data_IF_154993302225
#
_entry.id   IF_154993302225
#
_cell.length_a   1.000
_cell.length_b   1.000
_cell.length_c   1.000
_cell.angle_alpha   90.00
_cell.angle_beta   90.00
_cell.angle_gamma   90.00
#
_symmetry.space_group_name_H-M   'P 1'
#
loop_
_entity.id
_entity.type
_entity.pdbx_description
1 polymer ?
#
# COMPACT_ATOMS: atom_id res chain seq x y z
N UNK A 1 18.87 14.31 13.77
CA UNK A 1 17.97 13.49 13.20
C UNK A 1 17.71 11.93 13.01
N UNK A 2 16.91 11.49 14.04
CA UNK A 2 16.58 9.96 13.97
C UNK A 2 16.72 9.42 11.95
N UNK A 3 17.63 8.64 11.78
CA UNK A 3 17.64 8.17 11.00
C UNK A 3 16.60 7.22 10.27
N UNK A 4 16.50 7.11 8.98
CA UNK A 4 15.87 5.22 8.54
C UNK A 4 15.66 4.34 9.54
N UNK A 5 14.78 3.29 9.88
CA UNK A 5 14.69 2.45 10.31
C UNK A 5 15.61 1.40 9.47
N UNK A 6 16.42 0.57 10.01
CA UNK A 6 17.22 -0.55 9.98
C UNK A 6 16.58 -2.01 9.46
N UNK A 7 16.52 -2.08 8.51
CA UNK A 7 15.73 -3.34 7.85
C UNK A 7 15.93 -4.36 8.29
N UNK A 8 17.36 -4.70 9.44
CA UNK A 8 17.46 -5.62 9.81
C UNK A 8 16.50 -5.79 11.57
N UNK A 9 15.50 -4.83 11.83
CA UNK A 9 14.48 -4.79 13.14
C UNK A 9 13.47 -4.87 12.44
N UNK A 10 13.13 -4.70 10.14
CA UNK A 10 11.78 -4.98 10.23
C UNK A 10 11.29 -6.67 10.32
N UNK A 11 10.74 -7.41 10.54
CA UNK A 11 9.77 -8.35 10.41
C UNK A 11 10.21 -8.73 8.96
N UNK A 12 10.21 -10.26 8.49
CA UNK A 12 9.96 -10.70 7.69
C UNK A 12 8.15 -10.32 7.29
N UNK A 13 7.89 -10.37 6.15
CA UNK A 13 6.46 -10.42 5.23
C UNK A 13 5.82 -11.55 5.86
N UNK A 14 4.39 -11.66 6.29
CA UNK A 14 4.04 -12.40 6.99
C UNK A 14 2.53 -12.19 6.73
N UNK A 15 1.99 -11.60 5.49
CA UNK A 15 0.75 -11.57 5.05
C UNK A 15 0.10 -10.05 5.31
N UNK A 16 0.57 -9.13 6.08
CA UNK A 16 0.13 -8.07 6.26
C UNK A 16 0.65 -6.95 5.70
N UNK A 17 0.14 -6.67 5.03
CA UNK A 17 1.09 -5.01 3.94
C UNK A 17 1.85 -3.93 4.65
N UNK A 18 1.70 -3.72 6.36
CA UNK A 18 2.53 -3.58 6.97
C UNK A 18 2.83 -3.59 8.36
N UNK A 19 3.34 -2.97 8.71
CA UNK A 19 4.06 -3.32 10.64
C UNK A 19 4.59 -2.07 11.53
N UNK A 20 3.74 -2.17 12.35
CA UNK A 20 3.81 -0.90 13.36
C UNK A 20 5.81 -0.98 13.47
N UNK A 21 6.04 0.03 14.23
CA UNK A 21 7.47 0.19 14.32
C UNK A 21 7.71 1.55 15.15
N UNK A 22 8.60 1.41 16.38
CA UNK A 22 8.63 2.32 17.34
C UNK A 22 7.14 2.55 18.38
N UNK A 23 6.64 1.19 18.48
CA UNK A 23 5.02 1.49 19.26
C UNK A 23 4.01 2.70 18.21
N UNK A 24 4.06 2.58 17.10
CA UNK A 24 3.21 3.33 16.26
C UNK A 24 3.96 4.94 16.48
N UNK A 25 4.97 5.13 17.49
CA UNK A 25 5.47 6.61 17.93
C UNK A 25 5.93 7.08 16.91
N UNK A 26 5.77 8.41 15.94
CA UNK A 26 6.74 8.98 15.29
C UNK A 26 7.75 9.98 15.69
N UNK A 27 8.76 9.89 15.14
CA UNK A 27 10.02 10.71 15.21
C UNK A 27 10.29 12.54 14.95
N UNK A 28 9.13 13.29 15.49
CA UNK A 28 9.01 14.55 14.87
C UNK A 28 9.69 15.50 16.59
N UNK A 29 10.78 16.60 16.22
CA UNK A 29 11.44 17.40 17.06
C UNK A 29 10.35 17.81 17.55
N UNK A 30 10.34 18.42 18.98
CA UNK A 30 9.21 19.56 19.36
C UNK A 30 9.28 20.88 18.23
N UNK A 31 10.53 21.66 17.90
CA UNK A 31 10.63 22.38 16.88
C UNK A 31 9.93 21.97 15.42
N UNK A 32 9.42 20.95 14.98
CA UNK A 32 8.48 20.88 13.80
C UNK A 32 7.47 21.08 14.15
N UNK A 33 6.26 20.95 15.28
CA UNK A 33 5.10 21.12 15.40
C UNK A 33 4.72 23.10 15.63
N UNK A 34 5.02 23.36 14.07
CA UNK A 34 4.92 24.29 13.56
C UNK A 34 3.61 24.36 12.67
N UNK A 35 1.92 24.69 12.93
CA UNK A 35 1.14 25.20 11.79
C UNK A 35 1.28 26.09 10.84
N UNK A 36 2.21 25.60 9.55
CA UNK A 36 2.89 25.99 8.52
C UNK A 36 2.56 24.84 7.47
N UNK A 37 1.83 24.97 6.68
CA UNK A 37 2.14 24.32 5.45
C UNK A 37 3.41 24.09 4.10
N UNK A 38 4.12 23.38 3.99
CA UNK A 38 5.11 22.96 3.05
C UNK A 38 5.54 22.09 3.00
N UNK A 39 6.30 21.71 1.62
CA UNK A 39 6.55 20.03 1.63
C UNK A 39 8.40 20.15 1.56
N UNK A 40 8.94 19.32 1.44
CA UNK A 40 10.50 18.95 0.61
C UNK A 40 10.67 17.85 0.87
N UNK A 41 11.11 17.48 -0.89
CA UNK A 41 11.72 16.63 -1.33
C UNK A 41 13.67 15.96 -1.11
N UNK A 42 13.73 15.75 -0.77
CA UNK A 42 15.14 14.77 -0.59
C UNK A 42 15.82 14.98 -2.47
N UNK A 43 16.67 15.32 -2.64
CA UNK A 43 17.71 15.07 -3.99
C UNK A 43 17.74 13.45 -4.05
N UNK A 44 17.66 12.94 -5.57
CA UNK A 44 17.96 11.90 -6.09
C UNK A 44 19.33 11.62 -5.28
N UNK A 45 19.11 10.36 -4.80
CA UNK A 45 20.95 9.58 -4.73
C UNK A 45 21.67 9.21 -6.31
N UNK A 46 23.46 8.23 -6.30
CA UNK A 46 23.74 8.76 -7.19
C UNK A 46 22.97 7.31 -8.22
N UNK A 47 22.39 6.38 -7.36
CA UNK A 47 21.54 5.51 -8.20
C UNK A 47 20.09 6.19 -8.75
N UNK A 48 20.10 7.36 -8.77
CA UNK A 48 18.49 7.97 -9.00
C UNK A 48 17.28 7.06 -8.04
N UNK A 49 17.57 6.98 -7.10
CA UNK A 49 16.56 6.75 -5.94
C UNK A 49 16.13 7.92 -5.01
N UNK A 50 14.51 7.68 -4.80
CA UNK A 50 14.44 8.92 -3.93
C UNK A 50 15.02 8.79 -2.36
N UNK A 51 15.20 9.68 -1.48
CA UNK A 51 15.46 9.81 -0.60
C UNK A 51 14.17 10.01 0.45
N UNK A 52 14.10 11.02 1.66
CA UNK A 52 13.03 11.42 2.61
C UNK A 52 12.25 12.27 1.82
N UNK A 53 11.15 12.05 1.79
CA UNK A 53 9.59 13.20 1.34
C UNK A 53 9.24 13.17 2.83
N UNK A 54 8.81 15.08 2.81
CA UNK A 54 8.07 15.33 4.33
C UNK A 54 7.32 16.59 3.52
N UNK A 55 6.25 16.57 4.37
CA UNK A 55 5.54 17.83 4.48
C UNK A 55 4.85 17.89 5.93
N UNK A 56 4.58 19.25 6.30
CA UNK A 56 3.26 19.64 7.15
C UNK A 56 2.44 20.14 6.03
N UNK A 57 1.02 18.84 6.11
CA UNK A 57 -0.19 18.87 5.37
C UNK A 57 -1.13 19.99 5.81
N UNK A 58 -1.25 20.90 5.70
CA UNK A 58 -2.54 21.91 5.62
C UNK A 58 -3.26 21.64 4.06
N UNK A 59 -4.75 22.46 4.43
CA UNK A 59 -5.74 22.69 3.58
C UNK A 59 -5.86 23.10 2.93
N UNK A 60 -4.59 24.37 2.72
CA UNK A 60 -4.20 24.54 1.84
C UNK A 60 -3.44 24.04 0.75
N UNK A 61 -2.35 22.56 0.99
CA UNK A 61 -1.79 22.13 0.24
C UNK A 61 -2.03 21.51 -0.56
N UNK A 62 -3.73 20.94 -0.30
CA UNK A 62 -4.28 20.10 -0.91
C UNK A 62 -5.11 19.76 -2.24
N UNK A 63 -5.16 19.20 -3.18
CA UNK A 63 -5.16 19.91 -4.61
C UNK A 63 -6.32 20.33 -4.75
N UNK A 64 -7.04 21.54 -5.53
CA UNK A 64 -8.06 22.00 -5.82
C UNK A 64 -8.24 21.34 -7.36
N UNK A 65 -7.43 20.86 -8.08
CA UNK A 65 -7.84 20.63 -8.90
C UNK A 65 -7.39 18.82 -9.57
N UNK A 66 -7.59 18.05 -10.53
CA UNK A 66 -7.65 17.03 -11.19
C UNK A 66 -6.43 16.44 -11.38
N UNK A 67 -5.86 15.01 -10.90
CA UNK A 67 -5.18 14.52 -10.98
C UNK A 67 -3.97 14.62 -12.31
N UNK A 68 -3.13 14.76 -12.83
CA UNK A 68 -2.18 15.42 -13.99
C UNK A 68 -1.64 13.55 -14.53
N UNK A 69 -1.02 13.61 -16.07
CA UNK A 69 -0.53 12.29 -16.04
C UNK A 69 1.15 12.48 -15.32
N UNK A 70 1.32 11.04 -15.18
CA UNK A 70 2.88 11.06 -14.47
C UNK A 70 3.36 9.79 -15.17
N UNK A 71 3.33 9.30 -16.31
CA UNK A 71 3.57 8.67 -17.30
C UNK A 71 4.97 8.25 -17.49
N UNK A 72 5.40 9.79 -18.05
CA UNK A 72 6.78 10.12 -18.06
C UNK A 72 8.14 9.96 -17.18
N UNK A 73 7.81 9.63 -15.83
CA UNK A 73 8.21 9.75 -15.08
C UNK A 73 8.95 8.32 -14.79
N UNK A 74 10.22 7.75 -14.86
CA UNK A 74 10.77 6.21 -14.62
C UNK A 74 11.60 6.01 -13.35
N UNK A 75 11.05 6.18 -11.99
CA UNK A 75 11.64 5.91 -11.06
C UNK A 75 12.48 4.85 -11.10
N UNK A 76 14.12 4.65 -10.15
CA UNK A 76 14.74 3.91 -10.33
C UNK A 76 13.83 2.27 -10.17
N UNK A 77 14.52 1.28 -11.19
CA UNK A 77 14.21 -0.19 -11.19
C UNK A 77 12.83 -0.33 -11.63
N UNK A 78 12.58 0.89 -12.84
CA UNK A 78 11.01 1.08 -12.99
C UNK A 78 11.23 -0.19 -14.35
N UNK A 79 10.30 -0.63 -14.53
CA UNK A 79 9.53 -2.03 -15.24
C UNK A 79 7.95 -2.07 -15.60
N UNK A 80 7.36 -2.49 -17.11
CA UNK A 80 6.28 -2.04 -17.07
C UNK A 80 5.46 -3.74 -17.19
N UNK A 81 5.34 -4.57 -16.24
CA UNK A 81 5.45 -5.97 -15.89
C UNK A 81 3.73 -6.00 -15.55
N UNK A 82 3.43 -7.02 -16.30
CA UNK A 82 1.99 -7.11 -15.86
C UNK A 82 1.60 -8.94 -15.74
N UNK A 83 0.74 -9.13 -14.52
CA UNK A 83 0.33 -10.37 -14.15
C UNK A 83 -1.68 -10.55 -14.16
N UNK A 84 -1.64 -10.49 -15.38
CA UNK A 84 -3.00 -9.96 -15.28
C UNK A 84 -4.43 -10.89 -14.60
N UNK A 85 -3.81 -12.17 -14.11
CA UNK A 85 -4.67 -12.98 -13.33
C UNK A 85 -4.64 -12.98 -11.88
N UNK A 86 -2.90 -12.06 -11.31
CA UNK A 86 -2.94 -11.96 -10.16
C UNK A 86 -2.67 -11.08 -9.58
N UNK A 87 -2.90 -9.76 -10.49
CA UNK A 87 -3.21 -8.04 -9.69
C UNK A 87 -4.36 -7.56 -10.58
N UNK A 88 -4.69 -6.85 -9.08
CA UNK A 88 -6.22 -6.11 -9.51
C UNK A 88 -5.63 -4.96 -10.62
N UNK A 89 -5.88 -4.38 -11.55
CA UNK A 89 -5.34 -3.35 -12.07
C UNK A 89 -4.27 -3.76 -13.23
N UNK A 90 -3.68 -4.88 -12.98
CA UNK A 90 -2.85 -5.78 -14.16
C UNK A 90 -1.43 -5.53 -13.91
N UNK A 91 -0.81 -4.42 -13.50
CA UNK A 91 0.56 -3.67 -13.29
C UNK A 91 1.11 -3.95 -12.11
N UNK A 92 1.90 -4.85 -11.78
CA UNK A 92 2.93 -5.32 -10.67
C UNK A 92 3.45 -3.34 -10.09
N UNK A 93 3.84 -2.76 -10.65
CA UNK A 93 4.06 -1.61 -10.32
C UNK A 93 3.44 -0.12 -10.26
N UNK A 94 3.36 0.52 -9.62
CA UNK A 94 2.69 1.95 -9.88
C UNK A 94 3.72 2.41 -9.52
N UNK A 95 3.99 4.10 -10.46
CA UNK A 95 4.74 5.01 -9.76
C UNK A 95 3.93 5.54 -8.67
N UNK A 96 4.28 4.45 -7.71
CA UNK A 96 4.04 5.43 -6.41
C UNK A 96 4.20 6.87 -5.90
N UNK A 97 3.61 7.71 -5.13
CA UNK A 97 3.55 8.71 -4.20
C UNK A 97 4.32 8.16 -3.13
N UNK A 98 5.28 8.76 -2.59
CA UNK A 98 5.72 8.96 -1.08
C UNK A 98 4.80 9.95 -0.48
N UNK A 99 4.72 11.14 -0.96
CA UNK A 99 3.68 12.09 -0.32
C UNK A 99 2.33 11.95 -1.35
N UNK A 100 1.28 11.34 -1.25
CA UNK A 100 0.12 11.44 -1.95
C UNK A 100 -0.45 12.44 -2.87
N UNK A 101 -1.02 12.19 -4.15
CA UNK A 101 -1.52 13.47 -4.81
C UNK A 101 -2.47 14.37 -3.54
N UNK A 102 -3.27 13.52 -3.18
CA UNK A 102 -4.76 13.81 -2.52
C UNK A 102 -4.07 14.84 -1.29
N UNK A 103 -2.99 15.35 -0.80
CA UNK A 103 -2.42 15.62 0.27
C UNK A 103 -1.56 17.12 0.20
N UNK A 104 -0.55 17.11 -0.87
CA UNK A 104 -0.33 17.99 -1.18
C UNK A 104 -0.38 18.75 -2.69
N UNK A 105 -0.95 18.68 -3.57
CA UNK A 105 -1.10 18.56 -5.07
C UNK A 105 -0.19 18.36 -5.76
N UNK A 106 1.27 17.93 -5.34
CA UNK A 106 2.66 17.16 -5.61
C UNK A 106 2.13 16.25 -6.60
N UNK A 107 2.09 16.44 -8.38
CA UNK A 107 1.96 15.47 -9.08
C UNK A 107 3.21 15.07 -9.67
N UNK A 108 3.85 15.25 -11.13
CA UNK A 108 4.68 15.13 -11.46
C UNK A 108 6.51 15.06 -11.29
N UNK A 109 6.61 15.03 -9.63
CA UNK A 109 8.11 15.22 -9.15
C UNK A 109 8.90 13.97 -9.03
N UNK A 110 9.78 14.07 -9.74
CA UNK A 110 10.88 12.76 -9.69
C UNK A 110 11.20 12.40 -7.98
N UNK A 111 11.30 13.35 -7.24
CA UNK A 111 11.80 12.96 -5.82
C UNK A 111 10.84 12.50 -4.84
N UNK A 112 9.75 12.27 -5.54
CA UNK A 112 8.24 12.42 -4.67
C UNK A 112 7.83 10.82 -5.69
N UNK A 113 8.14 10.11 -6.26
CA UNK A 113 8.06 8.75 -7.23
C UNK A 113 8.66 7.32 -7.32
N UNK A 114 8.69 6.69 -6.30
CA UNK A 114 8.78 5.25 -6.61
C UNK A 114 8.73 4.40 -7.31
N UNK A 115 9.28 3.33 -7.73
CA UNK A 115 8.78 1.78 -8.00
C UNK A 115 8.40 1.25 -6.91
N UNK A 116 6.76 1.21 -6.78
CA UNK A 116 6.18 0.25 -5.93
C UNK A 116 4.89 -0.60 -6.37
N UNK A 117 4.72 -1.90 -5.55
CA UNK A 117 4.13 -2.49 -5.67
C UNK A 117 2.71 -1.91 -6.08
N UNK A 118 2.03 -2.59 -6.72
CA UNK A 118 0.53 -2.21 -6.62
C UNK A 118 -0.51 -2.72 -5.66
N UNK A 119 0.06 -3.94 -4.45
CA UNK A 119 -0.15 -4.01 -3.12
C UNK A 119 0.38 -2.98 -2.41
N UNK A 120 1.86 -2.78 -2.45
CA UNK A 120 2.52 -1.03 -1.57
C UNK A 120 1.26 0.17 -1.18
N UNK A 121 1.31 -0.03 -2.53
CA UNK A 121 0.36 0.98 -3.09
C UNK A 121 -0.93 1.60 -2.40
N UNK A 122 -1.37 0.57 -2.56
CA UNK A 122 -3.08 0.33 -2.41
C UNK A 122 -3.83 -0.46 -1.04
N UNK A 123 -3.12 -1.47 -0.69
CA UNK A 123 -3.08 -1.97 0.59
C UNK A 123 -2.19 -1.90 1.57
N UNK A 124 -1.24 -1.00 1.44
CA UNK A 124 -0.26 -0.36 2.61
C UNK A 124 -0.31 1.24 2.57
N UNK A 125 -0.09 2.22 1.57
CA UNK A 125 0.12 3.44 1.97
C UNK A 125 -1.31 3.82 1.77
N UNK A 126 -1.86 3.47 1.05
CA UNK A 126 -3.12 4.47 0.65
C UNK A 126 -4.14 4.56 1.87
N UNK A 127 -4.39 3.89 3.00
CA UNK A 127 -5.12 3.73 4.21
C UNK A 127 -4.56 5.06 5.40
N UNK A 128 -3.19 4.80 4.92
CA UNK A 128 -2.41 6.01 5.84
C UNK A 128 -2.66 7.17 5.25
N UNK A 129 -2.82 7.72 4.06
CA UNK A 129 -2.52 9.08 3.18
C UNK A 129 -3.88 9.37 3.82
N UNK A 130 -4.91 8.18 4.13
CA UNK A 130 -6.71 8.55 3.50
C UNK A 130 -6.64 9.03 5.44
N UNK A 131 -6.11 8.51 6.05
CA UNK A 131 -5.99 8.95 7.54
C UNK A 131 -5.95 10.05 7.57
N UNK A 132 -4.59 10.51 6.98
CA UNK A 132 -4.07 11.78 6.78
C UNK A 132 -4.69 12.90 6.55
N UNK A 133 -5.75 13.07 4.86
CA UNK A 133 -6.39 14.06 4.21
C UNK A 133 -8.00 13.54 4.69
N UNK A 134 -8.64 12.88 5.50
CA UNK A 134 -9.30 12.93 6.40
C UNK A 134 -9.59 13.85 7.86
N UNK A 135 -8.17 13.39 8.41
CA UNK A 135 -8.00 14.65 9.66
C UNK A 135 -7.81 15.79 8.91
N UNK A 136 -7.34 16.09 8.12
CA UNK A 136 -7.14 17.69 7.73
C UNK A 136 -8.01 18.38 7.23
N UNK A 137 -9.19 17.54 6.39
CA UNK A 137 -10.54 17.61 5.76
C UNK A 137 -11.42 18.13 6.86
N UNK A 138 -11.43 17.25 7.82
CA UNK A 138 -12.53 17.51 8.83
C UNK A 138 -12.02 18.76 9.99
N UNK A 139 -11.00 18.69 10.32
CA UNK A 139 -10.41 19.36 11.34
C UNK A 139 -10.03 20.81 11.03
N UNK A 140 -9.22 21.03 9.83
CA UNK A 140 -8.73 22.03 9.15
C UNK A 140 -7.19 22.41 9.55
N UNK A 141 -6.93 21.93 10.41
CA UNK A 141 -5.83 21.38 11.50
C UNK A 141 -4.65 20.60 10.40
N UNK A 142 -3.09 20.96 11.13
CA UNK A 142 -2.56 20.26 9.76
C UNK A 142 -1.39 18.97 10.72
N UNK A 143 -1.30 18.36 9.30
CA UNK A 143 -0.09 17.09 9.88
C UNK A 143 0.87 16.78 9.64
N UNK A 144 2.44 16.85 10.76
CA UNK A 144 3.67 16.42 10.03
C UNK A 144 3.50 15.16 9.43
N UNK A 145 4.30 14.77 8.02
CA UNK A 145 3.90 13.64 7.28
C UNK A 145 5.22 13.06 6.75
N UNK A 146 5.62 12.05 6.63
CA UNK A 146 7.04 12.03 6.56
C UNK A 146 7.50 10.49 5.91
N UNK A 147 7.70 10.64 4.67
CA UNK A 147 8.22 9.49 4.05
C UNK A 147 9.30 9.01 3.68
N UNK A 148 9.99 8.07 4.09
CA UNK A 148 11.41 7.43 3.92
C UNK A 148 11.09 5.92 3.17
N UNK A 149 11.81 5.74 1.71
CA UNK A 149 12.17 4.71 1.05
C UNK A 149 12.97 3.95 2.17
N UNK A 150 12.96 3.01 1.91
CA UNK A 150 14.54 1.89 3.16
C UNK A 150 14.89 0.93 1.71
N UNK A 151 16.30 1.14 1.26
CA UNK A 151 16.93 0.44 0.45
C UNK A 151 17.46 -0.25 0.93
N UNK A 152 18.16 -1.99 0.50
CA UNK A 152 19.12 -2.91 0.95
C UNK A 152 20.48 -2.02 -0.26
N UNK A 153 21.24 -1.85 0.55
CA UNK A 153 22.64 -1.70 -0.30
C UNK A 153 22.14 -0.28 -1.28
N UNK A 154 22.60 -1.44 -2.67
CA UNK A 154 22.51 -0.77 -3.76
C UNK A 154 21.52 -1.00 -4.52
N UNK A 155 20.22 -1.78 -4.35
CA UNK A 155 18.99 -2.49 -4.69
C UNK A 155 18.30 -1.03 -5.35
N UNK A 156 17.79 -0.91 -6.81
CA UNK A 156 16.93 -0.01 -7.05
C UNK A 156 15.79 -0.02 -7.03
N UNK A 157 15.17 -1.23 -6.30
CA UNK A 157 13.65 -1.05 -5.77
C UNK A 157 13.83 -0.93 -3.95
N UNK A 158 12.90 -0.13 -3.66
CA UNK A 158 13.01 -0.26 -2.01
C UNK A 158 12.68 -1.50 -1.44
N UNK A 159 12.79 -1.77 -0.44
CA UNK A 159 12.20 -2.72 0.40
C UNK A 159 11.17 -2.61 0.79
N UNK A 160 10.58 -1.50 1.34
CA UNK A 160 9.65 -0.62 1.79
C UNK A 160 9.81 0.69 2.07
N UNK A 161 8.65 1.31 2.82
CA UNK A 161 8.54 2.39 3.07
C UNK A 161 8.10 2.33 4.58
N UNK A 162 8.97 3.55 5.15
CA UNK A 162 8.66 3.81 6.67
C UNK A 162 7.85 4.96 6.46
N UNK A 163 7.06 5.36 6.74
CA UNK A 163 5.67 6.50 6.96
C UNK A 163 5.45 6.31 8.97
N UNK A 164 5.71 8.01 8.80
CA UNK A 164 5.35 8.81 10.23
C UNK A 164 4.34 10.03 9.90
N UNK A 165 3.49 9.94 10.68
CA UNK A 165 2.62 10.81 10.72
C UNK A 165 2.00 11.07 12.61
N UNK A 166 1.87 12.78 12.59
CA UNK A 166 1.57 13.61 13.86
C UNK A 166 0.75 14.52 13.59
N UNK A 167 -0.39 14.73 14.13
CA UNK A 167 -0.97 15.91 14.06
C UNK A 167 -0.39 17.24 14.87
N UNK A 168 -0.61 18.48 14.06
CA UNK A 168 0.33 19.44 14.93
C UNK A 168 -0.03 19.99 16.15
N UNK A 169 -1.53 20.54 16.11
CA UNK A 169 -1.99 20.81 16.83
C UNK A 169 -2.00 20.84 18.26
N UNK A 170 -2.05 19.59 18.21
CA UNK A 170 -2.51 18.47 19.60
C UNK A 170 -1.62 18.01 20.39
N UNK A 171 -0.08 17.86 18.99
CA UNK A 171 0.73 17.13 19.36
C UNK A 171 0.64 15.75 19.33
N UNK A 172 -0.09 15.20 18.14
CA UNK A 172 -0.23 13.81 17.97
C UNK A 172 -1.29 13.11 19.20
N UNK A 173 -2.44 13.69 19.30
CA UNK A 173 -3.46 13.23 20.38
C UNK A 173 -4.61 12.54 19.15
N UNK A 174 -4.77 12.93 18.39
CA UNK A 174 -5.92 13.09 17.58
C UNK A 174 -5.08 11.77 16.54
N UNK A 175 -4.31 12.58 16.43
CA UNK A 175 -3.52 11.76 14.85
C UNK A 175 -1.97 11.01 15.25
N UNK A 176 -1.07 9.66 14.99
CA UNK A 176 -0.21 9.28 15.10
C UNK A 176 -0.44 8.42 14.68
N UNK A 177 0.91 8.29 13.92
CA UNK A 177 1.30 6.33 13.42
C UNK A 177 2.87 6.80 13.08
N UNK A 178 3.58 5.19 13.44
CA UNK A 178 4.77 4.63 12.90
C UNK A 178 5.00 3.91 12.20
N UNK A 179 4.96 3.50 10.75
CA UNK A 179 4.99 2.01 10.21
C UNK A 179 5.70 1.97 9.40
N UNK A 180 6.40 0.80 8.84
CA UNK A 180 6.85 0.37 7.88
C UNK A 180 5.86 -0.72 6.89
N UNK A 181 5.94 0.18 5.52
CA UNK A 181 4.66 -0.54 4.76
C UNK A 181 5.97 -1.59 3.65
N UNK A 182 5.56 -2.65 3.01
CA UNK A 182 6.41 -3.80 2.58
C UNK A 182 5.84 -3.49 1.13
N UNK A 183 7.38 -3.37 0.30
CA UNK A 183 7.01 -3.29 -0.86
C UNK A 183 6.97 -4.46 -1.78
N UNK A 184 6.17 -5.59 -1.25
CA UNK A 184 6.14 -6.80 -1.93
C UNK A 184 4.33 -6.74 -2.95
N UNK A 185 4.48 -7.80 -3.72
CA UNK A 185 3.41 -8.77 -3.89
C UNK A 185 2.95 -9.81 -3.58
N UNK A 186 2.12 -9.86 -3.14
CA UNK A 186 1.40 -11.34 -2.66
C UNK A 186 1.20 -12.68 -4.14
N UNK A 187 2.29 -13.62 -4.35
CA UNK A 187 2.16 -14.43 -5.25
C UNK A 187 3.30 -14.23 -6.46
N UNK A 188 4.30 -13.29 -6.21
CA UNK A 188 5.44 -12.84 -6.72
C UNK A 188 6.19 -12.48 -6.34
N UNK A 189 7.62 -12.85 -6.84
CA UNK A 189 9.02 -12.75 -6.96
C UNK A 189 9.63 -11.54 -6.86
N UNK A 190 10.03 -10.44 -6.39
CA UNK A 190 10.59 -9.28 -6.82
C UNK A 190 12.43 -9.54 -7.06
N UNK A 191 12.44 -8.97 -7.93
CA UNK A 191 14.54 -9.00 -7.20
C UNK A 191 14.77 -7.23 -7.66
N UNK A 192 14.95 -7.07 -6.28
CA UNK A 192 15.36 -5.79 -5.73
C UNK A 192 16.61 -4.92 -6.38
N UNK A 193 17.28 -5.62 -6.41
CA UNK A 193 18.27 -5.01 -7.36
C UNK A 193 18.19 -4.39 -8.47
N UNK A 194 17.26 -5.46 -9.62
CA UNK A 194 16.73 -4.79 -10.97
C UNK A 194 15.43 -4.20 -10.68
N UNK A 195 14.41 -4.71 -10.32
CA UNK A 195 13.21 -4.29 -10.21
C UNK A 195 12.55 -5.23 -11.03
N UNK A 196 12.96 -6.80 -11.68
CA UNK A 196 12.72 -7.50 -12.48
C UNK A 196 11.76 -8.55 -11.47
N UNK A 197 10.99 -9.44 -12.25
CA UNK A 197 10.01 -10.33 -10.88
C UNK A 197 9.45 -10.94 -12.11
N UNK A 198 9.22 -12.62 -11.25
CA UNK A 198 8.60 -13.46 -11.76
C UNK A 198 7.63 -14.13 -10.25
N UNK A 199 6.73 -15.37 -11.17
CA UNK A 199 6.11 -15.82 -10.21
C UNK A 199 6.21 -16.82 -8.94
N UNK A 200 5.89 -16.35 -7.51
CA UNK A 200 6.65 -17.18 -6.89
C UNK A 200 6.33 -19.00 -7.15
N UNK A 201 7.32 -19.81 -6.94
CA UNK A 201 6.84 -21.11 -6.79
C UNK A 201 5.55 -21.61 -6.12
N UNK A 202 4.80 -22.35 -6.79
CA UNK A 202 3.59 -22.66 -6.29
C UNK A 202 2.38 -22.41 -6.30
N UNK A 203 2.72 -20.58 -7.32
CA UNK A 203 1.54 -19.89 -8.06
C UNK A 203 1.18 -20.69 -9.61
N UNK A 204 0.83 -21.76 -9.72
CA UNK A 204 0.51 -22.73 -10.89
C UNK A 204 -0.83 -22.17 -11.19
N UNK A 205 -1.20 -21.25 -12.42
CA UNK A 205 -1.71 -20.65 -13.11
C UNK A 205 -2.07 -22.58 -13.61
N UNK A 206 -3.21 -23.07 -13.97
CA UNK A 206 -2.91 -24.57 -14.56
C UNK A 206 -2.96 -24.39 -16.23
N UNK A 207 -1.61 -24.76 -16.65
CA UNK A 207 -2.03 -25.58 -18.44
C UNK A 207 -2.18 -27.00 -17.28
N UNK A 208 -3.05 -27.05 -18.20
CA UNK A 208 -3.95 -28.73 -18.18
C UNK A 208 -2.41 -29.43 -18.74
N UNK A 209 -1.43 -30.51 -18.42
CA UNK A 209 -1.20 -31.38 -18.80
C UNK A 209 -1.62 -32.26 -17.84
N UNK A 210 -2.19 -34.22 -18.69
CA UNK A 210 -2.64 -34.82 -18.02
C UNK A 210 -1.16 -35.57 -17.30
N UNK A 211 -1.76 -36.69 -15.70
CA UNK A 211 -1.10 -38.05 -16.05
C UNK A 211 -0.27 -37.90 -14.48
N UNK A 212 -0.85 -38.87 -13.46
CA UNK A 212 0.00 -39.32 -12.02
C UNK A 212 -0.61 -39.04 -11.00
N UNK A 213 -1.44 -39.81 -10.18
CA UNK A 213 -1.57 -39.91 -8.97
C UNK A 213 -0.92 -39.75 -7.85
N UNK A 214 -0.73 -39.07 -6.53
CA UNK A 214 0.14 -38.69 -5.62
C UNK A 214 -0.54 -38.63 -4.87
N UNK A 215 -0.63 -38.65 -3.57
CA UNK A 215 -1.65 -38.35 -2.28
C UNK A 215 -0.55 -37.71 -1.73
N UNK A 216 -0.38 -36.87 -1.00
CA UNK A 216 0.47 -36.83 0.33
C UNK A 216 -0.78 -35.41 1.09
N UNK A 217 -0.92 -35.91 2.03
CA UNK A 217 -1.86 -34.77 2.72
C UNK A 217 -0.66 -33.87 3.40
N UNK A 218 -1.23 -32.79 3.32
CA UNK A 218 -0.76 -31.32 3.86
C UNK A 218 -1.69 -30.78 4.23
N UNK A 219 -2.21 -30.86 5.70
CA UNK A 219 -2.81 -29.63 6.34
C UNK A 219 -2.64 -28.58 6.35
N UNK A 220 -3.28 -27.66 5.88
CA UNK A 220 -3.58 -26.21 6.12
C UNK A 220 -4.88 -25.88 6.61
N UNK A 221 -4.72 -24.86 7.70
CA UNK A 221 -5.93 -24.57 8.54
C UNK A 221 -6.40 -23.34 7.84
N UNK A 222 -7.12 -23.78 6.58
CA UNK A 222 -8.32 -22.29 5.87
C UNK A 222 -9.62 -22.51 6.59
N UNK A 223 -9.30 -21.49 7.92
CA UNK A 223 -10.65 -21.35 8.81
C UNK A 223 -11.48 -20.59 7.24
N UNK A 224 -13.30 -21.70 7.29
CA UNK A 224 -13.62 -20.81 6.59
C UNK A 224 -14.97 -19.76 7.68
N UNK A 225 -15.21 -19.10 7.20
CA UNK A 225 -16.29 -17.96 7.72
C UNK A 225 -17.23 -17.46 6.49
N UNK A 226 -18.51 -16.68 6.88
CA UNK A 226 -19.38 -16.28 6.10
C UNK A 226 -19.44 -15.00 5.17
N UNK A 227 -19.79 -15.01 4.26
CA UNK A 227 -19.49 -14.09 3.53
C UNK A 227 -20.51 -13.98 2.43
N UNK A 228 -21.04 -12.23 2.45
CA UNK A 228 -21.68 -12.51 1.03
C UNK A 228 -20.89 -11.30 -0.07
N UNK A 229 -21.79 -12.45 -1.27
CA UNK A 229 -20.69 -12.21 -2.23
C UNK A 229 -21.62 -11.54 -3.35
N UNK A 230 -21.28 -10.32 -4.02
CA UNK A 230 -21.72 -9.57 -4.89
C UNK A 230 -22.25 -10.07 -6.70
N UNK A 231 -22.92 -10.71 -6.52
CA UNK A 231 -22.52 -11.39 -7.90
C UNK A 231 -22.14 -10.51 -9.18
N UNK A 232 -23.32 -9.36 -8.98
CA UNK A 232 -23.00 -8.65 -10.37
C UNK A 232 -21.64 -7.95 -10.42
N UNK A 233 -20.92 -7.27 -9.14
CA UNK A 233 -19.74 -6.60 -9.18
C UNK A 233 -18.63 -7.43 -9.16
N UNK A 234 -18.71 -8.95 -8.80
CA UNK A 234 -17.61 -9.71 -8.19
C UNK A 234 -17.10 -9.52 -7.15
N UNK A 235 -17.37 -8.33 -6.15
CA UNK A 235 -17.31 -8.36 -4.68
C UNK A 235 -17.93 -9.50 -3.86
N UNK A 236 -17.02 -9.84 -2.73
CA UNK A 236 -17.08 -10.21 -1.43
C UNK A 236 -16.99 -9.20 0.15
N UNK A 237 -17.90 -9.82 0.69
CA UNK A 237 -18.36 -8.81 2.56
C UNK A 237 -18.26 -9.73 3.35
N UNK A 238 -17.69 -9.04 4.37
CA UNK A 238 -18.72 -8.97 5.68
C UNK A 238 -19.95 -8.97 5.29
N UNK A 239 -20.67 -9.96 6.06
CA UNK A 239 -22.66 -9.79 6.46
C UNK A 239 -22.89 -8.43 7.18
N UNK A 240 -21.63 -8.01 8.08
CA UNK A 240 -21.71 -6.49 8.91
C UNK A 240 -21.54 -5.74 8.19
N UNK A 241 -21.14 -5.47 6.88
CA UNK A 241 -20.40 -4.49 6.07
C UNK A 241 -22.13 -3.72 5.45
N UNK A 242 -21.13 -2.61 5.48
CA UNK A 242 -23.03 -1.38 5.15
C UNK A 242 -22.66 -1.19 3.53
N UNK A 243 -22.15 -1.92 2.85
CA UNK A 243 -22.58 -1.74 1.08
C UNK A 243 -23.49 -3.42 1.10
N UNK A 244 -23.39 -4.20 2.19
CA UNK A 244 -24.76 -5.26 1.95
C UNK A 244 -26.02 -4.40 2.08
N UNK A 245 -26.26 -3.71 2.84
CA UNK A 245 -27.08 -3.40 3.51
C UNK A 245 -27.54 -2.16 1.95
N UNK A 246 -26.88 -1.94 1.25
CA UNK A 246 -27.14 -1.13 -0.09
C UNK A 246 -27.45 -2.19 -1.62
N UNK A 247 -27.18 -3.21 -1.13
CA UNK A 247 -26.89 -4.60 -2.59
C UNK A 247 -28.79 -4.73 -2.58
N UNK A 248 -28.84 -4.80 -3.72
CA UNK A 248 -30.31 -5.37 -4.41
C UNK A 248 -29.69 -6.81 -3.93
N UNK A 249 -30.82 -7.34 -3.58
CA UNK A 249 -31.37 -8.72 -3.41
C UNK A 249 -30.79 -9.48 -4.28
N UNK A 250 -31.69 -9.94 -5.39
CA UNK A 250 -31.31 -10.29 -6.52
C UNK A 250 -29.64 -10.62 -6.77
N UNK A 251 -28.41 -9.63 -6.52
CA UNK A 251 -27.25 -10.01 -6.39
C UNK A 251 -26.56 -10.50 -5.25
N UNK A 252 -27.07 -10.91 -3.96
CA UNK A 252 -26.71 -10.93 -2.84
C UNK A 252 -26.40 -12.80 -3.10
N UNK A 253 -25.19 -13.42 -2.81
CA UNK A 253 -25.75 -14.75 -2.72
C UNK A 253 -24.42 -15.05 -1.07
N UNK A 254 -25.12 -15.44 -0.01
CA UNK A 254 -24.53 -15.89 1.18
C UNK A 254 -23.44 -17.36 0.78
N UNK A 255 -22.27 -17.49 1.37
CA UNK A 255 -21.58 -18.26 1.22
C UNK A 255 -20.63 -18.48 2.75
N UNK A 256 -20.23 -19.99 2.95
CA UNK A 256 -19.44 -20.12 4.11
C UNK A 256 -17.90 -21.09 3.50
N UNK A 257 -16.93 -19.98 3.28
CA UNK A 257 -15.71 -20.80 2.69
C UNK A 257 -14.69 -20.42 2.64
N UNK A 258 -13.77 -20.52 2.72
CA UNK A 258 -11.94 -19.72 2.80
C UNK A 258 -12.04 -18.59 2.06
N UNK A 259 -11.37 -17.50 2.24
CA UNK A 259 -11.53 -16.27 2.06
C UNK A 259 -10.54 -16.45 0.21
N UNK A 260 -9.63 -17.17 0.46
CA UNK A 260 -8.66 -18.05 -0.51
C UNK A 260 -9.67 -18.74 -1.70
N UNK A 261 -10.34 -19.49 -1.38
CA UNK A 261 -11.42 -19.83 -2.39
C UNK A 261 -12.59 -18.71 -2.96
N UNK A 262 -12.76 -17.91 -2.44
CA UNK A 262 -13.81 -16.88 -2.70
C UNK A 262 -12.85 -16.10 -3.68
N UNK A 263 -11.83 -15.56 -3.58
CA UNK A 263 -10.52 -15.33 -4.45
C UNK A 263 -10.81 -16.01 -5.49
N UNK A 264 -10.49 -17.00 -5.76
CA UNK A 264 -10.05 -18.39 -6.88
C UNK A 264 -11.27 -18.42 -7.68
N UNK A 265 -13.12 -18.17 -6.95
CA UNK A 265 -13.76 -17.81 -7.91
C UNK A 265 -14.21 -16.68 -8.40
N UNK A 266 -12.98 -15.95 -8.39
CA UNK A 266 -13.18 -14.56 -9.31
C UNK A 266 -14.06 -13.50 -8.75
N UNK A 267 -13.69 -13.50 -7.44
CA UNK A 267 -14.39 -12.17 -6.52
C UNK A 267 -13.10 -11.66 -5.67
N UNK A 268 -13.65 -10.90 -5.89
CA UNK A 268 -12.41 -9.56 -5.14
C UNK A 268 -13.00 -9.01 -3.96
N UNK A 269 -12.31 -9.14 -2.87
CA UNK A 269 -12.59 -8.08 -1.75
C UNK A 269 -13.73 -6.88 -1.30
N UNK A 270 -14.34 -6.40 -0.68
CA UNK A 270 -14.87 -5.56 -0.69
C UNK A 270 -14.03 -4.05 0.04
N UNK A 271 -13.43 -2.71 -0.76
CA UNK A 271 -12.78 -1.94 -0.20
C UNK A 271 -13.39 -1.13 0.64
N UNK A 272 -14.34 -1.32 1.58
CA UNK A 272 -15.38 -0.81 2.93
C UNK A 272 -14.68 -1.43 3.93
N UNK A 273 -15.11 -2.97 4.05
CA UNK A 273 -15.10 -4.04 5.17
C UNK A 273 -13.76 -4.76 4.45
N UNK A 274 -13.23 -4.79 3.48
CA UNK A 274 -11.62 -5.41 3.40
C UNK A 274 -11.91 -7.35 3.72
N UNK A 275 -13.30 -7.93 3.47
CA UNK A 275 -13.03 -9.65 4.18
C UNK A 275 -12.10 -9.97 3.93
#
# INVERSE_FOLDING_TARGET
MRTAVSLRKIPAYSGSPYVKISGGKPYFAKSMYVAKSGQTFSKLDSLGRCGTAFAVVGKDLMPAEERGSIGMIKPAGWHTVRYDDLIDGKYLYNRCHLIGYQLTGENANEQNLITGTRYLNVEGMLPFENQVADYVRRTGNHVLYRVTPIYDGSNLIASGVQMEASSVEDHGKTLQFHVFVYNVQPGIKIDYATGDSRRASGTSGSSVVSGVSGAISGSGNSSTQKYILNTSTKKFHYPSCRSVSQMAEKNKKAVTASRADIIADGYSPCGNCKP
#
